data_IF_821386558231
#
_entry.id   IF_821386558231
#
_cell.length_a   1.000
_cell.length_b   1.000
_cell.length_c   1.000
_cell.angle_alpha   90.00
_cell.angle_beta   90.00
_cell.angle_gamma   90.00
#
_symmetry.space_group_name_H-M   'P 1'
#
loop_
_entity.id
_entity.type
_entity.pdbx_description
1 polymer ?
#
# COMPACT_ATOMS: atom_id res chain seq x y z
N UNK A 1 32.64 -12.12 -28.32
CA UNK A 1 31.05 -11.82 -27.41
C UNK A 1 31.55 -11.95 -26.10
N UNK A 2 31.70 -11.37 -25.48
CA UNK A 2 31.85 -11.03 -23.71
C UNK A 2 30.67 -10.13 -23.04
N UNK A 3 30.13 -11.20 -22.53
CA UNK A 3 29.03 -10.89 -21.71
C UNK A 3 29.49 -9.92 -20.53
N UNK A 4 29.04 -8.63 -20.94
CA UNK A 4 29.12 -7.87 -19.53
C UNK A 4 28.48 -8.09 -18.53
N UNK A 5 28.91 -9.00 -17.48
CA UNK A 5 28.77 -9.02 -15.86
C UNK A 5 28.46 -7.77 -15.48
N UNK A 6 27.42 -7.42 -15.48
CA UNK A 6 26.80 -6.01 -14.46
C UNK A 6 27.15 -6.22 -13.33
N UNK A 7 28.41 -5.62 -12.71
CA UNK A 7 28.74 -5.51 -11.40
C UNK A 7 27.29 -4.85 -10.27
N UNK A 8 27.16 -5.57 -9.94
CA UNK A 8 25.53 -5.18 -8.90
C UNK A 8 25.95 -4.63 -7.72
N UNK A 9 27.38 -4.23 -7.48
CA UNK A 9 27.74 -3.88 -6.20
C UNK A 9 27.36 -2.60 -5.75
N UNK A 10 27.36 -1.71 -6.86
CA UNK A 10 27.50 -0.01 -6.83
C UNK A 10 26.11 0.50 -6.88
N UNK A 11 25.14 -0.14 -7.43
CA UNK A 11 23.80 1.01 -7.82
C UNK A 11 23.20 1.58 -6.48
N UNK A 12 23.78 3.12 -6.33
CA UNK A 12 23.57 3.86 -5.01
C UNK A 12 21.69 3.89 -5.42
N UNK A 13 21.11 2.69 -4.33
CA UNK A 13 19.33 2.50 -4.34
C UNK A 13 18.80 3.87 -3.85
N UNK A 14 17.78 4.31 -4.91
CA UNK A 14 16.33 5.42 -4.77
C UNK A 14 16.32 5.03 -3.04
N UNK A 15 15.85 5.86 -2.56
CA UNK A 15 14.78 5.97 -1.33
C UNK A 15 15.37 4.75 -0.79
N UNK A 16 16.47 5.28 0.59
CA UNK A 16 16.75 4.52 1.89
C UNK A 16 16.43 5.27 3.28
N UNK A 17 15.33 4.34 3.95
CA UNK A 17 15.32 5.05 5.27
C UNK A 17 15.09 4.13 6.21
N UNK A 18 16.16 4.35 6.89
CA UNK A 18 16.24 3.74 8.46
C UNK A 18 15.30 4.36 9.31
N UNK A 19 14.75 3.69 10.17
CA UNK A 19 13.55 4.61 11.36
C UNK A 19 13.98 5.29 12.38
N UNK A 20 15.81 4.85 12.76
CA UNK A 20 16.46 5.58 13.85
C UNK A 20 16.60 6.88 13.19
N UNK A 21 16.80 7.47 11.93
CA UNK A 21 16.46 9.01 11.07
C UNK A 21 15.44 9.43 11.36
N UNK A 22 14.56 9.42 11.88
CA UNK A 22 13.28 10.06 12.32
C UNK A 22 12.80 9.41 14.62
N UNK A 23 13.87 8.78 14.76
CA UNK A 23 13.65 8.18 15.69
C UNK A 23 12.41 7.74 16.44
N UNK A 24 11.87 6.61 15.02
CA UNK A 24 10.63 5.85 14.94
C UNK A 24 11.30 4.60 15.58
N UNK A 25 10.53 3.34 15.95
CA UNK A 25 10.81 1.72 16.18
C UNK A 25 10.02 1.16 14.76
N UNK A 26 9.52 1.96 13.70
CA UNK A 26 8.82 1.24 12.91
C UNK A 26 9.22 2.10 11.64
N UNK A 27 9.05 2.21 10.50
CA UNK A 27 8.54 3.25 9.56
C UNK A 27 7.58 1.84 8.41
N UNK A 28 6.40 2.13 7.68
CA UNK A 28 5.89 1.39 6.90
C UNK A 28 5.20 2.31 5.57
N UNK A 29 4.88 1.03 4.79
CA UNK A 29 4.14 1.44 3.55
C UNK A 29 4.65 3.23 2.92
N UNK A 30 5.57 2.93 2.34
CA UNK A 30 6.51 4.04 1.42
C UNK A 30 5.17 4.29 0.55
N UNK A 31 5.58 5.33 0.04
CA UNK A 31 4.52 5.81 -1.09
C UNK A 31 5.51 6.81 -2.01
N UNK A 32 5.92 6.50 -3.12
CA UNK A 32 6.52 7.89 -3.99
C UNK A 32 5.44 8.25 -4.80
N UNK A 33 5.44 9.76 -4.33
CA UNK A 33 4.76 10.21 -5.34
C UNK A 33 4.96 11.56 -6.37
N UNK A 34 5.00 12.33 -7.32
CA UNK A 34 5.92 13.76 -7.84
C UNK A 34 5.13 14.45 -7.33
N UNK A 35 5.70 15.90 -6.72
CA UNK A 35 4.86 17.18 -6.85
C UNK A 35 6.06 17.62 -6.52
N UNK A 36 5.81 19.55 -7.71
CA UNK A 36 6.81 20.21 -7.98
C UNK A 36 7.81 19.78 -8.76
N UNK A 37 7.98 18.95 -9.68
CA UNK A 37 8.93 18.09 -9.93
C UNK A 37 10.28 17.75 -9.43
N UNK A 38 10.01 17.47 -8.36
CA UNK A 38 10.34 16.70 -6.97
C UNK A 38 9.65 14.98 -6.75
N UNK A 39 10.29 13.87 -6.62
CA UNK A 39 9.56 13.00 -5.52
C UNK A 39 9.78 12.69 -4.42
N UNK A 40 8.59 12.96 -3.86
CA UNK A 40 8.77 12.67 -2.12
C UNK A 40 8.36 11.48 -2.02
N UNK A 41 8.62 11.01 -0.52
CA UNK A 41 8.08 9.55 -0.38
C UNK A 41 7.17 10.41 0.94
N UNK A 42 5.60 10.01 1.20
CA UNK A 42 5.06 8.97 2.01
C UNK A 42 5.36 8.21 2.78
N UNK A 43 5.00 8.27 4.13
CA UNK A 43 5.12 6.97 4.96
C UNK A 43 4.51 6.88 6.58
N UNK A 44 4.66 6.03 6.65
CA UNK A 44 4.12 6.13 8.53
C UNK A 44 5.05 5.78 9.05
N UNK A 45 5.18 6.40 10.07
CA UNK A 45 6.65 5.72 11.44
C UNK A 45 5.43 5.92 12.93
N UNK A 46 5.69 5.01 12.93
CA UNK A 46 5.59 4.90 14.50
C UNK A 46 6.40 5.02 15.76
N UNK A 47 6.17 6.06 16.64
CA UNK A 47 7.28 6.47 17.49
C UNK A 47 7.81 5.85 19.01
N UNK A 48 6.20 5.44 19.17
CA UNK A 48 6.50 4.17 20.50
C UNK A 48 6.52 3.16 20.07
N UNK A 49 7.33 2.67 20.60
CA UNK A 49 7.66 0.99 20.19
C UNK A 49 6.87 0.09 21.35
N UNK A 50 5.98 0.38 22.13
CA UNK A 50 5.21 -0.63 22.24
C UNK A 50 5.00 -2.11 21.77
N UNK A 51 4.28 -2.82 22.34
CA UNK A 51 4.37 -4.08 21.75
C UNK A 51 2.91 -4.21 20.90
N UNK A 52 1.84 -2.97 21.29
CA UNK A 52 0.59 -2.61 20.52
C UNK A 52 0.72 -1.63 19.16
N UNK A 53 2.10 -1.32 19.08
CA UNK A 53 1.89 -0.54 17.69
C UNK A 53 1.27 0.49 17.72
N UNK A 54 1.37 1.25 18.66
CA UNK A 54 0.57 2.73 18.71
C UNK A 54 1.04 3.95 18.31
N UNK A 55 0.25 4.88 17.77
CA UNK A 55 0.49 6.16 17.25
C UNK A 55 1.59 5.93 16.22
N UNK A 56 0.81 5.57 15.32
CA UNK A 56 1.38 5.86 13.57
C UNK A 56 1.15 7.36 13.16
N UNK A 57 1.82 7.69 12.54
CA UNK A 57 2.39 8.97 12.21
C UNK A 57 2.15 8.96 10.81
N UNK A 58 1.36 9.73 9.97
CA UNK A 58 2.19 10.21 8.51
C UNK A 58 3.33 11.19 8.39
N UNK A 59 4.79 11.02 7.83
CA UNK A 59 5.82 11.73 7.44
C UNK A 59 5.64 11.63 6.05
N UNK A 60 6.32 12.46 5.87
CA UNK A 60 7.14 13.16 4.22
C UNK A 60 8.69 12.98 4.28
N UNK A 61 9.21 12.44 3.26
CA UNK A 61 10.55 13.12 3.16
C UNK A 61 10.53 13.62 1.38
N UNK A 62 11.09 15.00 2.01
CA UNK A 62 10.71 15.25 0.33
C UNK A 62 12.05 15.90 -0.63
N UNK A 63 12.53 14.55 -0.31
CA UNK A 63 13.94 14.50 -1.27
C UNK A 63 15.01 13.23 -0.59
N UNK A 64 15.33 12.40 -1.81
CA UNK A 64 16.64 11.67 -0.61
C UNK A 64 17.32 11.59 0.26
N UNK A 65 17.74 13.08 0.34
CA UNK A 65 18.71 13.36 1.29
C UNK A 65 17.95 14.57 2.11
N UNK A 66 16.35 14.75 2.20
CA UNK A 66 15.85 15.90 2.73
C UNK A 66 15.71 15.22 4.17
N UNK A 67 15.46 15.97 5.23
CA UNK A 67 14.84 15.50 6.64
C UNK A 67 13.62 15.18 6.73
N UNK A 68 13.37 13.89 6.99
CA UNK A 68 11.52 14.31 6.77
C UNK A 68 10.92 14.65 7.95
N UNK A 69 9.75 15.14 7.53
CA UNK A 69 8.81 15.91 8.38
C UNK A 69 7.42 14.87 8.74
N UNK A 70 6.78 15.16 10.08
CA UNK A 70 5.64 14.86 10.30
C UNK A 70 4.81 15.76 9.81
N UNK A 71 3.61 15.05 8.70
CA UNK A 71 2.39 15.82 8.33
C UNK A 71 1.09 15.73 9.05
N UNK A 72 1.14 14.46 9.45
CA UNK A 72 -0.37 13.84 9.98
C UNK A 72 -0.04 13.41 11.43
N UNK A 73 -0.74 13.86 12.46
CA UNK A 73 -0.61 13.02 13.71
C UNK A 73 -1.98 12.19 14.12
N UNK A 74 -1.82 11.17 14.16
CA UNK A 74 -3.06 10.01 14.94
C UNK A 74 -2.84 9.96 16.23
N UNK A 75 -3.89 9.59 17.19
CA UNK A 75 -3.94 9.33 18.49
C UNK A 75 -4.13 7.95 18.28
N UNK A 76 -4.93 7.46 17.31
CA UNK A 76 -5.61 6.21 16.89
C UNK A 76 -3.85 5.42 16.20
N UNK A 77 -3.86 3.78 15.63
CA UNK A 77 -3.34 3.20 15.15
C UNK A 77 -4.02 3.97 13.49
N UNK A 78 -2.55 3.34 12.73
CA UNK A 78 -3.08 3.92 11.24
C UNK A 78 -2.50 3.71 10.19
N UNK A 79 -2.75 2.67 9.04
CA UNK A 79 -2.16 2.19 8.58
C UNK A 79 -2.29 2.35 6.77
N UNK A 80 -1.75 1.96 5.61
CA UNK A 80 -2.07 1.92 4.31
C UNK A 80 -2.56 3.15 3.34
N UNK A 81 -1.73 4.23 3.82
CA UNK A 81 -1.70 5.27 3.29
C UNK A 81 -2.23 4.72 1.73
N UNK A 82 -2.86 5.12 1.21
CA UNK A 82 -3.19 5.55 -0.80
C UNK A 82 -3.12 6.87 -1.04
N UNK A 83 -2.44 7.66 -1.60
CA UNK A 83 -2.63 9.04 -2.20
C UNK A 83 -2.79 8.91 -4.37
N UNK A 84 -4.38 9.77 -4.42
CA UNK A 84 -4.57 10.32 -5.72
C UNK A 84 -4.24 11.47 -6.07
N UNK A 85 -3.22 11.62 -6.77
CA UNK A 85 -3.06 12.69 -7.58
C UNK A 85 -4.33 12.90 -7.91
N UNK A 86 -5.52 14.22 -7.85
CA UNK A 86 -6.41 15.29 -9.04
C UNK A 86 -5.94 16.39 -9.45
N UNK A 87 -6.51 17.00 -9.80
CA UNK A 87 -5.93 18.05 -11.05
C UNK A 87 -5.04 19.38 -10.20
N UNK A 88 -6.09 19.56 -8.79
CA UNK A 88 -5.58 20.79 -8.16
C UNK A 88 -5.44 20.32 -6.47
N UNK A 89 -5.17 19.12 -6.31
CA UNK A 89 -4.64 18.82 -4.87
C UNK A 89 -4.32 17.10 -5.06
N UNK A 90 -4.09 16.29 -4.12
CA UNK A 90 -4.06 15.33 -3.17
C UNK A 90 -5.07 14.99 -2.63
N UNK A 91 -5.50 13.45 -2.95
CA UNK A 91 -6.68 13.18 -1.69
C UNK A 91 -6.14 11.31 -1.24
N UNK A 92 -5.55 11.85 0.05
CA UNK A 92 -5.33 10.36 0.90
C UNK A 92 -6.56 9.27 1.09
N UNK A 93 -6.35 8.71 1.25
CA UNK A 93 -7.22 7.54 2.00
C UNK A 93 -6.24 6.61 2.90
N UNK A 94 -6.90 6.57 4.62
CA UNK A 94 -5.59 5.84 4.92
C UNK A 94 -6.92 5.27 6.43
N UNK A 95 -6.26 3.82 6.25
CA UNK A 95 -7.04 3.43 6.86
C UNK A 95 -6.80 3.59 9.17
N UNK A 96 -7.88 4.40 9.27
CA UNK A 96 -7.60 4.27 10.91
C UNK A 96 -8.35 3.26 11.39
N UNK A 97 -7.54 2.71 12.69
CA UNK A 97 -7.89 1.53 13.83
C UNK A 97 -8.08 2.11 15.63
N UNK A 98 -8.97 2.93 15.49
CA UNK A 98 -9.77 3.15 17.10
C UNK A 98 -9.73 2.06 18.01
N UNK A 99 -9.10 2.53 19.17
CA UNK A 99 -9.01 1.29 20.17
C UNK A 99 -8.22 0.24 19.93
N UNK A 100 -7.17 -0.07 18.84
CA UNK A 100 -6.97 -1.30 18.46
C UNK A 100 -6.48 -2.44 19.82
N UNK A 101 -6.14 -1.94 21.11
CA UNK A 101 -6.06 -3.11 22.17
C UNK A 101 -6.80 -3.44 22.91
N UNK A 102 -8.30 -2.90 22.57
CA UNK A 102 -9.81 -3.06 23.28
C UNK A 102 -10.40 -4.08 21.75
N UNK A 103 -10.59 -5.28 22.06
CA UNK A 103 -11.38 -5.73 21.17
C UNK A 103 -12.95 -5.08 21.08
N UNK A 104 -13.69 -4.88 22.60
CA UNK A 104 -14.64 -4.94 22.66
C UNK A 104 -15.30 -3.02 22.32
N UNK A 105 -14.13 -2.08 22.21
CA UNK A 105 -14.41 -0.90 21.56
C UNK A 105 -13.99 -1.00 20.26
N UNK A 106 -13.26 -1.67 19.81
CA UNK A 106 -12.56 -1.90 18.45
C UNK A 106 -12.98 -1.38 17.22
N UNK A 107 -12.88 -0.31 16.59
CA UNK A 107 -13.37 0.10 15.42
C UNK A 107 -12.38 0.24 14.49
N UNK A 108 -12.88 0.15 13.18
CA UNK A 108 -11.63 0.33 12.01
C UNK A 108 -12.74 0.92 10.53
N UNK A 109 -11.82 1.73 10.31
CA UNK A 109 -12.88 2.52 8.86
C UNK A 109 -11.48 3.31 7.90
N UNK A 110 -11.81 3.59 6.95
CA UNK A 110 -10.85 4.63 5.94
C UNK A 110 -11.53 5.45 6.01
N UNK A 111 -10.75 6.83 6.17
CA UNK A 111 -10.57 8.27 6.16
C UNK A 111 -9.98 8.74 4.82
N UNK A 112 -10.79 10.01 4.56
CA UNK A 112 -10.13 10.90 3.54
C UNK A 112 -9.67 12.43 4.01
N UNK A 113 -8.59 12.49 3.15
CA UNK A 113 -7.40 13.70 4.03
C UNK A 113 -7.21 14.49 2.27
N UNK A 114 -7.46 15.50 2.40
CA UNK A 114 -6.60 16.39 0.82
C UNK A 114 -6.03 17.45 1.27
N UNK A 115 -4.98 17.27 0.50
CA UNK A 115 -3.68 18.75 0.50
C UNK A 115 -3.37 19.07 -1.16
N UNK A 116 -3.19 20.27 -1.16
CA UNK A 116 -2.57 20.85 -2.29
C UNK A 116 -0.81 21.20 -2.66
N UNK A 117 -0.55 20.40 -0.72
CA UNK A 117 1.11 20.50 -1.28
C UNK A 117 2.17 19.28 -0.43
N UNK A 118 0.81 17.96 -0.21
CA UNK A 118 1.09 17.05 0.43
C UNK A 118 1.96 17.08 2.04
N UNK A 119 1.58 18.49 2.53
CA UNK A 119 2.32 18.96 4.21
C UNK A 119 1.30 18.98 4.54
N UNK A 120 0.21 19.88 3.98
CA UNK A 120 -0.93 20.39 4.95
C UNK A 120 -2.32 19.47 4.86
N UNK A 121 -2.74 18.44 5.58
CA UNK A 121 -3.55 17.47 4.94
C UNK A 121 -4.89 18.29 6.07
N UNK A 122 -6.08 18.09 5.54
CA UNK A 122 -7.02 18.46 6.03
C UNK A 122 -8.09 17.19 5.66
N UNK A 123 -8.62 16.89 7.40
CA UNK A 123 -9.52 15.45 6.94
C UNK A 123 -10.98 16.43 6.36
N UNK A 124 -11.66 15.30 5.55
CA UNK A 124 -12.75 15.51 4.95
C UNK A 124 -13.96 14.76 5.33
N UNK A 125 -14.05 13.51 5.08
CA UNK A 125 -14.84 12.64 5.19
C UNK A 125 -14.26 11.20 5.82
N UNK A 126 -15.04 10.41 6.86
CA UNK A 126 -14.95 8.70 6.56
C UNK A 126 -15.37 8.06 5.09
N UNK A 127 -15.01 7.43 4.72
CA UNK A 127 -15.27 6.84 3.39
C UNK A 127 -15.91 5.17 3.54
N UNK A 128 -15.67 4.83 4.60
CA UNK A 128 -16.11 3.20 4.97
C UNK A 128 -15.88 2.97 6.52
N UNK A 129 -16.20 2.38 7.19
CA UNK A 129 -16.30 2.10 8.48
C UNK A 129 -16.58 0.48 8.36
N UNK A 130 -16.30 -0.62 9.56
CA UNK A 130 -16.16 -1.20 9.68
C UNK A 130 -18.14 -1.73 10.52
N UNK A 131 -18.57 -2.46 9.94
CA UNK A 131 -19.58 -2.93 10.39
C UNK A 131 -19.97 -4.57 11.04
N UNK A 132 -21.33 -4.72 11.62
CA UNK A 132 -21.61 -6.18 11.89
C UNK A 132 -20.92 -7.71 11.00
N UNK A 133 -21.11 -6.96 9.64
CA UNK A 133 -20.45 -8.01 8.88
C UNK A 133 -19.44 -7.92 8.35
N UNK A 134 -18.87 -6.52 8.34
CA UNK A 134 -17.33 -6.56 7.95
C UNK A 134 -16.93 -5.65 9.11
N UNK A 135 -16.44 -6.58 10.16
CA UNK A 135 -15.92 -5.65 11.84
C UNK A 135 -14.72 -5.13 11.62
N UNK A 136 -13.70 -5.49 10.67
CA UNK A 136 -12.45 -4.59 9.86
C UNK A 136 -12.95 -4.29 8.41
N UNK A 137 -12.30 -3.02 8.26
CA UNK A 137 -12.25 -2.57 6.78
C UNK A 137 -10.58 -2.03 6.98
N UNK A 138 -9.64 -2.30 6.13
CA UNK A 138 -8.48 -2.13 6.08
C UNK A 138 -7.90 -2.27 4.61
N UNK A 139 -6.93 -1.49 4.03
CA UNK A 139 -6.34 -1.34 2.73
C UNK A 139 -7.01 -1.16 1.78
N UNK A 140 -6.77 -0.09 1.20
CA UNK A 140 -7.66 0.92 0.26
C UNK A 140 -6.81 1.39 -0.47
N UNK A 141 -7.41 1.07 -2.05
CA UNK A 141 -6.28 1.60 -3.26
C UNK A 141 -7.48 2.52 -4.29
N UNK A 142 -7.75 2.98 -4.50
CA UNK A 142 -8.66 4.59 -5.36
C UNK A 142 -7.82 4.60 -6.74
N UNK A 143 -8.93 4.29 -7.49
CA UNK A 143 -8.20 5.08 -9.27
C UNK A 143 -9.29 5.50 -9.77
N UNK A 144 -9.12 6.55 -10.65
CA UNK A 144 -9.94 6.68 -11.99
C UNK A 144 -9.88 6.07 -12.94
N UNK A 145 -11.22 4.95 -13.40
CA UNK A 145 -11.60 5.13 -14.36
C UNK A 145 -11.18 5.79 -15.98
N UNK A 146 -11.69 5.29 -17.30
CA UNK A 146 -12.12 5.65 -18.41
C UNK A 146 -12.89 7.00 -18.48
N UNK A 147 -13.97 7.04 -17.47
CA UNK A 147 -15.34 7.24 -17.78
C UNK A 147 -14.84 8.31 -16.68
N UNK A 148 -14.19 8.50 -15.65
CA UNK A 148 -13.37 9.27 -15.09
C UNK A 148 -14.21 9.24 -13.48
N UNK A 149 -15.02 8.26 -13.37
CA UNK A 149 -15.56 7.55 -12.09
C UNK A 149 -14.15 7.09 -11.46
N UNK A 150 -14.71 6.66 -9.66
CA UNK A 150 -13.46 6.11 -8.70
C UNK A 150 -13.97 4.83 -9.10
N UNK A 151 -13.24 4.05 -8.52
CA UNK A 151 -13.21 2.89 -8.28
C UNK A 151 -12.30 2.47 -6.92
N UNK A 152 -13.00 2.49 -6.10
CA UNK A 152 -12.36 2.12 -4.86
C UNK A 152 -12.38 0.14 -4.47
N UNK A 153 -10.82 0.31 -4.41
CA UNK A 153 -10.89 -1.49 -3.92
C UNK A 153 -10.55 -1.67 -2.20
N UNK A 154 -11.15 -2.19 -1.52
CA UNK A 154 -11.17 -2.22 0.20
C UNK A 154 -10.85 -3.60 0.25
N UNK A 155 -9.80 -3.47 1.47
CA UNK A 155 -9.73 -5.08 1.94
C UNK A 155 -11.17 -4.98 2.91
N UNK A 156 -11.55 -6.07 3.41
CA UNK A 156 -12.18 -6.35 4.45
C UNK A 156 -12.43 -7.71 5.06
N UNK A 157 -12.40 -7.94 6.46
CA UNK A 157 -12.04 -9.26 6.90
C UNK A 157 -13.37 -9.50 7.42
N UNK A 158 -13.76 -10.68 6.59
CA UNK A 158 -15.26 -10.79 6.93
C UNK A 158 -15.80 -11.25 8.94
N UNK A 159 -16.61 -11.67 8.99
CA UNK A 159 -17.13 -12.14 10.79
C UNK A 159 -16.68 -13.54 10.61
N UNK A 160 -16.03 -14.40 10.36
CA UNK A 160 -15.58 -15.49 11.27
C UNK A 160 -15.65 -16.09 12.43
N UNK A 161 -15.90 -16.76 13.18
CA UNK A 161 -16.66 -16.96 14.51
C UNK A 161 -15.63 -16.35 15.32
N UNK A 162 -16.48 -15.48 16.26
CA UNK A 162 -16.04 -14.41 17.72
C UNK A 162 -15.09 -15.27 18.52
N UNK A 163 -14.43 -15.48 18.45
CA UNK A 163 -13.43 -15.38 19.29
C UNK A 163 -12.10 -14.31 19.68
N UNK A 164 -11.71 -13.96 18.54
CA UNK A 164 -10.94 -12.71 18.58
C UNK A 164 -11.16 -11.67 17.35
N UNK A 165 -11.27 -10.75 17.52
CA UNK A 165 -11.72 -9.92 16.51
C UNK A 165 -10.37 -9.16 15.29
N UNK A 166 -9.24 -9.54 16.25
CA UNK A 166 -7.58 -9.14 15.73
C UNK A 166 -7.66 -10.33 14.67
N UNK A 167 -8.22 -11.31 14.43
CA UNK A 167 -7.79 -12.53 13.54
C UNK A 167 -8.98 -13.33 12.73
N UNK A 168 -9.46 -11.95 12.70
CA UNK A 168 -10.27 -13.13 11.22
C UNK A 168 -10.06 -13.13 9.77
N UNK A 169 -10.27 -14.69 9.94
CA UNK A 169 -9.14 -16.01 9.26
C UNK A 169 -9.44 -15.64 7.89
N UNK A 170 -10.47 -14.67 6.96
CA UNK A 170 -10.48 -14.30 5.73
C UNK A 170 -10.83 -12.71 5.01
N UNK A 171 -9.34 -12.26 4.92
CA UNK A 171 -9.64 -10.82 4.71
C UNK A 171 -9.70 -11.01 2.78
N UNK A 172 -10.83 -10.18 2.64
CA UNK A 172 -11.58 -10.88 0.90
C UNK A 172 -11.24 -8.76 0.57
N UNK A 173 -11.09 -9.05 -0.50
CA UNK A 173 -10.97 -7.56 -1.56
C UNK A 173 -12.30 -7.26 -2.17
N UNK A 174 -12.65 -6.04 -2.38
CA UNK A 174 -14.20 -5.96 -2.94
C UNK A 174 -13.94 -5.15 -3.72
N UNK A 175 -14.60 -3.97 -4.80
CA UNK A 175 -14.34 -2.90 -5.03
C UNK A 175 -16.13 -2.03 -5.31
N UNK A 176 -15.97 -0.90 -5.18
CA UNK A 176 -17.10 -0.11 -5.42
C UNK A 176 -16.74 1.18 -6.41
N UNK A 177 -18.02 2.01 -6.89
CA UNK A 177 -17.79 2.62 -7.54
C UNK A 177 -18.36 4.35 -7.04
N UNK A 178 -17.21 5.47 -6.81
CA UNK A 178 -18.23 6.47 -6.29
C UNK A 178 -17.44 7.88 -7.94
N UNK A 179 -18.82 8.63 -7.96
CA UNK A 179 -18.50 10.03 -8.31
C UNK A 179 -17.65 11.07 -8.06
N UNK A 180 -17.72 11.32 -6.68
CA UNK A 180 -16.98 12.13 -5.55
C UNK A 180 -15.73 11.46 -4.97
N UNK A 181 -15.45 10.14 -5.21
CA UNK A 181 -14.41 9.82 -4.22
C UNK A 181 -14.36 9.23 -3.07
N UNK A 182 -15.55 9.91 -2.33
CA UNK A 182 -16.15 9.80 -1.10
C UNK A 182 -16.88 8.66 -0.32
N UNK A 183 -18.27 9.22 -1.55
CA UNK A 183 -19.26 7.77 -1.17
C UNK A 183 -19.37 7.19 -2.40
N UNK A 184 -18.68 5.63 -1.46
CA UNK A 184 -18.99 4.20 -2.52
C UNK A 184 -20.17 3.56 -2.75
N UNK A 185 -20.73 3.23 -3.94
CA UNK A 185 -22.30 2.98 -4.06
C UNK A 185 -22.24 0.86 -3.22
N UNK A 186 -23.02 0.28 -4.90
CA UNK A 186 -22.88 -0.66 -4.44
C UNK A 186 -21.28 -2.30 -4.74
N UNK A 187 -21.21 -3.44 -3.62
CA UNK A 187 -19.82 -3.69 -3.30
C UNK A 187 -20.15 -4.86 -4.59
N UNK A 188 -19.27 -5.12 -5.00
CA UNK A 188 -18.36 -6.23 -5.78
C UNK A 188 -17.97 -6.92 -5.51
N UNK A 189 -17.67 -8.03 -6.22
CA UNK A 189 -16.31 -8.95 -6.05
C UNK A 189 -15.52 -8.83 -7.52
N UNK A 190 -14.20 -8.53 -7.59
CA UNK A 190 -13.26 -8.82 -8.36
C UNK A 190 -13.46 -10.30 -8.50
N UNK A 191 -13.71 -10.10 -10.18
CA UNK A 191 -13.62 -11.59 -10.67
C UNK A 191 -11.59 -12.33 -10.77
N UNK A 192 -11.62 -12.96 -9.98
CA UNK A 192 -10.01 -13.52 -10.39
C UNK A 192 -9.09 -12.99 -9.27
N UNK A 193 -9.55 -12.19 -8.13
CA UNK A 193 -8.39 -11.50 -7.20
C UNK A 193 -9.15 -12.37 -6.00
N UNK A 194 -9.03 -13.46 -6.03
CA UNK A 194 -10.04 -14.11 -4.83
C UNK A 194 -8.71 -15.31 -4.39
N UNK A 195 -9.04 -15.48 -2.51
CA UNK A 195 -7.34 -16.41 -1.93
C UNK A 195 -7.56 -17.52 -2.82
N UNK A 196 -6.31 -18.33 -3.02
CA UNK A 196 -5.85 -19.45 -3.59
C UNK A 196 -5.84 -20.56 -2.76
N UNK A 197 -6.47 -21.42 -2.48
CA UNK A 197 -6.05 -21.89 -1.23
C UNK A 197 -4.76 -23.14 -1.51
N UNK A 198 -4.04 -22.93 0.13
CA UNK A 198 -2.77 -23.38 -0.06
C UNK A 198 -1.90 -22.24 -0.44
N UNK A 199 -2.05 -21.31 -0.85
CA UNK A 199 -1.09 -19.65 -1.17
C UNK A 199 -1.53 -19.25 0.30
N UNK A 200 -2.60 -18.66 0.26
CA UNK A 200 -2.79 -17.67 1.76
C UNK A 200 -4.29 -18.63 2.95
N UNK A 201 -4.02 -18.94 3.88
CA UNK A 201 -4.61 -19.51 4.86
C UNK A 201 -5.21 -18.12 5.39
N UNK A 202 -5.19 -17.06 5.45
CA UNK A 202 -5.85 -15.37 5.67
C UNK A 202 -6.56 -14.43 4.48
N UNK A 203 -6.45 -14.81 3.38
CA UNK A 203 -6.77 -14.05 2.20
C UNK A 203 -5.82 -13.48 1.50
N UNK A 204 -6.52 -12.42 0.61
CA UNK A 204 -5.76 -11.26 0.28
C UNK A 204 -6.01 -10.20 0.74
N UNK A 205 -4.78 -9.03 0.76
CA UNK A 205 -4.60 -7.90 1.69
C UNK A 205 -4.07 -6.96 0.88
N UNK A 206 -4.37 -5.39 1.26
CA UNK A 206 -4.00 -3.97 0.79
C UNK A 206 -3.37 -4.05 -0.56
N UNK A 207 -4.70 -4.38 -1.13
CA UNK A 207 -4.33 -4.28 -2.93
C UNK A 207 -3.87 -2.59 -3.10
N UNK A 208 -3.14 -2.85 -4.03
CA UNK A 208 -2.62 -1.46 -4.59
C UNK A 208 -2.63 -1.54 -5.92
N UNK A 209 -3.04 -0.39 -6.83
CA UNK A 209 -3.96 -0.57 -7.99
C UNK A 209 -3.29 0.74 -9.17
N UNK A 210 -2.71 0.11 -9.86
CA UNK A 210 -1.81 1.28 -11.04
C UNK A 210 -2.17 1.01 -11.58
N UNK A 211 -2.39 2.24 -13.04
CA UNK A 211 -2.25 1.98 -14.39
C UNK A 211 -1.18 2.22 -14.89
N UNK A 212 -0.77 0.84 -15.72
CA UNK A 212 0.61 1.09 -16.03
C UNK A 212 0.38 0.81 -17.57
N UNK A 213 -0.20 1.16 -17.78
CA UNK A 213 -0.08 1.18 -19.65
C UNK A 213 -1.96 2.26 -19.80
N UNK A 214 -2.32 2.50 -21.19
CA UNK A 214 -3.14 3.27 -21.98
C UNK A 214 -4.71 2.00 -21.01
N UNK A 215 -4.87 1.29 -21.35
CA UNK A 215 -5.57 -0.12 -20.41
C UNK A 215 -5.85 -0.98 -20.04
N UNK A 216 -4.04 -0.93 -19.24
CA UNK A 216 -3.70 -2.18 -18.62
C UNK A 216 -3.50 -1.75 -16.87
N UNK A 217 -4.05 -2.58 -15.71
CA UNK A 217 -3.92 -1.95 -14.97
C UNK A 217 -3.07 -2.97 -13.93
N UNK A 218 -2.46 -3.42 -13.07
CA UNK A 218 -1.58 -4.16 -12.00
C UNK A 218 -2.19 -3.67 -10.76
N UNK A 219 -2.54 -4.74 -9.97
CA UNK A 219 -2.81 -4.63 -8.46
C UNK A 219 -1.78 -5.42 -8.04
N UNK A 220 -1.31 -5.17 -6.76
CA UNK A 220 -0.17 -5.47 -5.86
C UNK A 220 -0.89 -6.02 -4.67
N UNK A 221 -0.77 -6.67 -4.38
CA UNK A 221 -1.27 -7.78 -3.00
C UNK A 221 -0.57 -8.50 -2.46
N UNK A 222 -0.53 -8.21 -0.97
CA UNK A 222 0.30 -9.24 0.11
C UNK A 222 -0.59 -10.34 0.60
N UNK A 223 0.18 -10.82 0.26
CA UNK A 223 -0.49 -12.39 0.53
C UNK A 223 -0.34 -12.56 2.27
N UNK A 224 -1.11 -13.85 2.72
CA UNK A 224 -0.37 -13.96 4.19
C UNK A 224 -0.52 -14.93 4.33
N UNK A 225 0.62 -16.33 4.27
CA UNK A 225 0.44 -17.47 4.51
C UNK A 225 1.03 -17.62 6.14
N UNK A 226 0.48 -18.98 6.46
CA UNK A 226 0.96 -19.11 8.14
C UNK A 226 1.46 -19.24 8.53
N UNK A 227 2.81 -18.59 8.22
CA UNK A 227 4.53 -18.66 8.63
C UNK A 227 5.46 -17.42 7.96
N UNK A 228 4.79 -16.32 8.22
CA UNK A 228 4.57 -15.09 8.16
C UNK A 228 5.80 -14.45 7.15
N UNK A 229 5.48 -15.15 5.88
CA UNK A 229 6.03 -14.50 4.70
C UNK A 229 5.45 -13.53 3.93
N UNK A 230 5.16 -13.00 3.86
CA UNK A 230 4.52 -11.70 2.98
C UNK A 230 5.10 -11.68 1.71
N UNK A 231 4.69 -12.22 0.68
CA UNK A 231 5.14 -12.40 -1.08
C UNK A 231 3.80 -10.97 -1.31
N UNK A 232 4.57 -10.70 -2.19
CA UNK A 232 3.55 -9.65 -2.89
C UNK A 232 2.80 -10.82 -4.02
N UNK A 233 1.67 -10.40 -4.44
CA UNK A 233 1.41 -11.06 -5.94
C UNK A 233 1.04 -10.05 -6.72
N UNK A 234 1.16 -10.66 -7.57
CA UNK A 234 0.65 -9.48 -8.80
C UNK A 234 -0.83 -9.87 -9.99
N UNK A 235 -1.30 -8.90 -9.89
CA UNK A 235 -2.27 -9.44 -10.85
C UNK A 235 -2.50 -8.40 -12.02
N UNK A 236 -2.93 -8.57 -13.34
CA UNK A 236 -3.29 -7.72 -14.16
C UNK A 236 -4.69 -7.76 -14.34
N UNK A 237 -5.36 -6.41 -14.96
CA UNK A 237 -6.66 -6.12 -15.44
C UNK A 237 -7.18 -5.23 -16.55
N UNK A 238 -7.74 -5.72 -17.36
CA UNK A 238 -7.99 -3.98 -18.32
C UNK A 238 -9.52 -3.68 -18.67
N UNK A 239 -10.17 -4.13 -17.32
CA UNK A 239 -11.53 -3.63 -16.92
C UNK A 239 -11.97 -3.17 -15.47
N UNK A 240 -11.24 -3.24 -14.94
CA UNK A 240 -10.99 -3.08 -13.23
C UNK A 240 -12.29 -3.89 -12.60
N UNK A 241 -12.36 -5.01 -13.30
CA UNK A 241 -13.17 -5.99 -12.53
C UNK A 241 -12.96 -7.53 -12.88
N UNK A 242 -12.46 -8.09 -13.65
CA UNK A 242 -11.35 -9.21 -13.50
C UNK A 242 -9.81 -8.85 -13.59
N UNK A 243 -9.30 -9.87 -12.39
CA UNK A 243 -7.89 -10.00 -12.99
C UNK A 243 -7.61 -11.40 -13.07
N UNK A 244 -6.09 -10.98 -14.13
CA UNK A 244 -5.25 -12.39 -14.08
C UNK A 244 -4.49 -12.15 -13.20
N UNK A 245 -4.23 -13.33 -12.42
CA UNK A 245 -2.88 -13.74 -11.55
C UNK A 245 -2.02 -14.02 -12.18
N UNK A 246 -0.52 -13.01 -11.96
CA UNK A 246 0.75 -13.33 -12.93
C UNK A 246 1.76 -14.06 -11.96
N UNK A 247 1.32 -14.22 -10.80
CA UNK A 247 2.25 -14.77 -9.92
C UNK A 247 3.08 -13.96 -9.01
N UNK A 248 3.81 -14.29 -7.96
CA UNK A 248 4.82 -13.90 -7.00
C UNK A 248 5.60 -12.78 -7.82
N UNK A 249 5.18 -11.49 -7.23
CA UNK A 249 6.56 -10.61 -7.84
C UNK A 249 7.33 -9.50 -6.87
N UNK A 250 8.03 -10.33 -5.81
CA UNK A 250 9.26 -9.65 -5.34
C UNK A 250 10.44 -10.77 -5.68
N UNK A 251 11.38 -10.01 -6.17
CA UNK A 251 12.91 -10.69 -6.00
C UNK A 251 12.94 -11.15 -4.80
N UNK A 252 12.83 -12.86 -5.19
CA UNK A 252 13.44 -13.51 -3.68
C UNK A 252 14.77 -12.45 -2.94
N UNK A 253 14.82 -12.45 -1.78
CA UNK A 253 15.82 -11.95 -0.62
C UNK A 253 17.39 -12.92 -0.81
N UNK A 254 18.00 -12.61 -1.26
CA UNK A 254 19.62 -13.06 -1.55
C UNK A 254 20.37 -13.15 0.27
N UNK A 255 19.37 -13.28 1.03
CA UNK A 255 20.00 -13.67 2.30
C UNK A 255 18.88 -13.57 3.77
N UNK A 256 19.29 -13.61 4.96
CA UNK A 256 18.62 -13.93 6.17
C UNK A 256 17.41 -13.30 6.60
N UNK A 257 16.98 -12.40 6.00
CA UNK A 257 16.02 -10.85 6.46
C UNK A 257 14.72 -11.13 5.40
N UNK A 258 13.54 -11.38 5.51
CA UNK A 258 12.57 -11.07 6.33
C UNK A 258 11.14 -10.11 5.40
N UNK A 259 10.40 -10.50 5.18
CA UNK A 259 9.14 -10.02 4.73
C UNK A 259 8.84 -8.74 4.18
N UNK A 260 8.26 -8.66 3.23
CA UNK A 260 7.51 -7.31 2.44
C UNK A 260 6.75 -6.77 3.16
N UNK A 261 5.99 -5.92 4.01
CA UNK A 261 4.24 -5.32 4.48
C UNK A 261 3.64 -5.06 3.67
N UNK A 262 4.09 -4.07 2.65
CA UNK A 262 3.54 -3.12 1.68
C UNK A 262 4.04 -3.03 0.54
N UNK A 263 4.59 -3.05 -1.17
CA UNK A 263 4.86 -2.49 -1.91
C UNK A 263 3.93 -1.55 -2.75
N UNK A 264 4.48 -0.31 -3.15
CA UNK A 264 3.95 0.57 -3.65
C UNK A 264 4.99 0.48 -5.24
N UNK A 265 4.51 0.82 -6.40
CA UNK A 265 5.05 1.26 -7.92
C UNK A 265 4.68 2.51 -7.67
N UNK A 266 6.05 3.44 -8.65
CA UNK A 266 6.24 4.61 -8.93
C UNK A 266 7.43 4.51 -10.25
N UNK A 267 6.68 4.73 -11.04
CA UNK A 267 7.55 4.90 -12.65
C UNK A 267 8.78 3.85 -12.69
N UNK A 268 8.47 2.91 -12.85
CA UNK A 268 8.78 1.30 -13.03
C UNK A 268 9.70 1.23 -11.70
N UNK A 269 9.48 1.69 -10.77
CA UNK A 269 10.20 1.04 -9.37
C UNK A 269 9.24 0.23 -8.37
N UNK A 270 9.58 -0.32 -8.20
CA UNK A 270 8.84 -1.06 -6.78
C UNK A 270 9.18 -0.68 -4.87
N UNK A 271 8.92 0.34 -4.49
CA UNK A 271 8.98 0.74 -3.14
C UNK A 271 8.20 0.32 -2.11
N UNK A 272 8.87 -0.44 -1.19
CA UNK A 272 8.69 -1.52 -0.29
C UNK A 272 9.73 -0.94 1.32
N UNK A 273 8.93 -1.40 2.37
CA UNK A 273 9.20 -1.79 4.00
C UNK A 273 9.87 -2.92 4.02
N UNK A 274 11.08 -3.59 4.48
CA UNK A 274 11.28 -4.68 4.83
C UNK A 274 11.49 -4.96 6.49
N UNK A 275 11.11 -5.56 7.16
CA UNK A 275 11.13 -6.02 8.16
C UNK A 275 11.93 -7.03 8.99
N UNK A 276 12.98 -6.62 10.11
CA UNK A 276 13.39 -8.34 10.72
C UNK A 276 12.44 -9.05 11.60
N UNK A 277 13.89 -10.00 12.09
CA UNK A 277 13.08 -10.77 13.48
C UNK A 277 12.50 -9.69 14.31
N UNK A 278 13.74 -8.43 14.80
CA UNK A 278 13.38 -7.87 15.89
C UNK A 278 12.34 -6.60 15.72
N UNK A 279 11.33 -6.83 14.54
CA UNK A 279 10.66 -6.20 14.01
C UNK A 279 11.00 -4.51 13.71
N UNK A 280 12.69 -4.38 13.30
CA UNK A 280 12.92 -3.28 12.77
C UNK A 280 12.47 -2.67 11.40
N UNK A 281 11.97 -1.96 10.88
CA UNK A 281 11.79 -1.95 9.17
C UNK A 281 12.68 -0.91 8.37
N UNK A 282 12.91 -1.29 7.26
CA UNK A 282 13.41 -0.09 6.56
C UNK A 282 12.79 -0.34 5.58
N UNK A 283 13.18 0.97 4.06
CA UNK A 283 12.34 1.20 2.98
C UNK A 283 13.46 0.86 1.69
N UNK A 284 12.80 0.17 0.96
CA UNK A 284 14.13 0.33 -0.54
C UNK A 284 13.32 0.22 -1.22
N UNK A 285 13.70 1.08 -2.24
CA UNK A 285 13.31 1.08 -3.78
C UNK A 285 14.14 0.23 -4.79
N UNK A 286 13.26 -0.50 -5.20
CA UNK A 286 14.34 -1.10 -6.58
C UNK A 286 13.76 -0.89 -8.32
N UNK A 287 14.45 -0.99 -9.25
CA UNK A 287 13.37 -0.92 -10.29
C UNK A 287 13.40 -2.40 -10.61
N UNK A 288 11.83 -2.18 -10.93
CA UNK A 288 11.23 -3.23 -11.81
C UNK A 288 11.14 -3.64 -13.47
N UNK A 289 10.83 -4.59 -14.20
CA UNK A 289 10.40 -4.71 -15.49
C UNK A 289 9.03 -4.83 -15.85
N UNK A 290 8.58 -3.96 -16.13
CA UNK A 290 7.27 -4.31 -16.02
C UNK A 290 6.26 -4.47 -17.39
N UNK A 291 7.62 -5.20 -18.28
CA UNK A 291 7.21 -5.83 -19.71
C UNK A 291 6.37 -6.70 -19.77
N UNK A 292 6.40 -7.86 -18.95
CA UNK A 292 4.83 -8.79 -18.83
C UNK A 292 3.54 -8.54 -18.48
N UNK A 293 3.92 -7.03 -17.66
CA UNK A 293 2.10 -5.97 -17.89
C UNK A 293 2.07 -5.76 -19.00
N UNK A 294 3.01 -4.77 -19.36
CA UNK A 294 2.38 -3.64 -20.48
C UNK A 294 4.35 -3.69 -21.25
N UNK A 295 4.32 -4.20 -22.46
CA UNK A 295 5.41 -4.21 -23.04
C UNK A 295 5.84 -2.57 -23.67
N UNK A 296 5.21 -1.79 -23.85
CA UNK A 296 5.31 -0.30 -24.16
C UNK A 296 5.49 0.05 -22.81
N UNK A 297 5.58 -0.02 -21.19
CA UNK A 297 5.27 0.38 -20.16
C UNK A 297 6.38 1.84 -19.86
N UNK A 298 7.27 1.54 -20.61
CA UNK A 298 8.60 2.46 -20.55
C UNK A 298 8.46 3.89 -21.64
N UNK A 299 7.39 3.69 -22.31
CA UNK A 299 6.72 5.09 -22.71
C UNK A 299 5.80 5.90 -21.43
N UNK A 300 4.93 4.93 -20.97
CA UNK A 300 3.97 5.71 -20.22
C UNK A 300 5.06 5.98 -18.45
N UNK A 301 5.97 5.39 -18.07
CA UNK A 301 6.74 5.27 -17.11
C UNK A 301 7.95 5.47 -17.00
N UNK A 302 8.60 6.33 -17.48
CA UNK A 302 10.20 6.71 -17.68
C UNK A 302 10.82 5.89 -16.29
N UNK A 303 11.91 5.26 -15.80
CA UNK A 303 12.53 5.46 -14.65
C UNK A 303 13.50 6.45 -13.97
N UNK A 304 13.64 6.65 -12.93
CA UNK A 304 13.96 7.81 -12.36
C UNK A 304 15.80 7.94 -12.83
N UNK A 305 15.27 9.47 -13.68
CA UNK A 305 17.20 9.69 -13.87
C UNK A 305 17.33 10.62 -12.58
N UNK A 306 18.00 9.79 -11.62
CA UNK A 306 18.83 10.31 -10.72
C UNK A 306 20.44 11.38 -10.93
#
# INVERSE_FOLDING_TARGET
MKEAVMDISASRAPFCLDPEVVGAFAVNTPLLIEHDDAVQMLFIAAIDGDEHERNYDLWIMPGKDARPRRVLHFEDCVHNPWVLKEDRFYRLYITVMENASDPAAYRSSIRTFTSTDLVNWRYEAEVITGSEAFPEVEGVSVIRDESGRYVGYFTVASAGDKEHPRFSENYTIFYAYSHDGIHFGEWHWPEGLEPVEGESDRGLYKPNIYRVGPSDYACFVSVVPWLHRFHQMVYRSRDLKRWEKLGPWLPPDPGSATHALKATLFRGHLTFALRDRRFRTWIRTVPIDLTALCPQWKRYHRPFQL
#
